data_IF_269687687890
#
_entry.id   IF_269687687890
#
_cell.length_a   1.000
_cell.length_b   1.000
_cell.length_c   1.000
_cell.angle_alpha   90.00
_cell.angle_beta   90.00
_cell.angle_gamma   90.00
#
_symmetry.space_group_name_H-M   'P 1'
#
loop_
_entity.id
_entity.type
_entity.pdbx_description
1 polymer ?
#
# COMPACT_ATOMS: atom_id res chain seq x y z
N UNK A 1 9.62 27.71 4.56
CA UNK A 1 8.04 27.36 3.81
C UNK A 1 8.44 25.93 3.17
N UNK A 2 9.71 26.09 2.26
CA UNK A 2 9.82 24.89 1.45
C UNK A 2 11.16 24.49 1.46
N UNK A 3 11.26 23.27 1.26
CA UNK A 3 13.09 21.92 1.19
C UNK A 3 12.49 21.94 -0.46
N UNK A 4 14.05 22.31 -0.84
CA UNK A 4 14.03 22.59 -2.41
C UNK A 4 15.89 22.00 -2.78
N UNK A 5 15.53 21.20 -3.77
CA UNK A 5 16.80 20.89 -4.34
C UNK A 5 16.57 20.77 -5.78
N UNK A 6 18.01 20.67 -6.17
CA UNK A 6 18.47 21.00 -7.87
C UNK A 6 17.90 22.63 -8.66
N UNK A 7 17.32 22.33 -9.66
CA UNK A 7 17.26 23.88 -10.59
C UNK A 7 15.66 24.10 -10.81
N UNK A 8 15.09 24.48 -9.53
CA UNK A 8 13.53 25.04 -9.71
C UNK A 8 13.55 26.65 -9.44
N UNK A 9 13.19 27.42 -10.56
CA UNK A 9 12.42 28.60 -10.09
C UNK A 9 11.09 29.15 -9.65
N UNK A 10 11.35 29.87 -8.81
CA UNK A 10 9.63 29.73 -7.91
C UNK A 10 9.18 31.36 -8.19
N UNK A 11 7.85 31.56 -9.24
CA UNK A 11 7.40 32.67 -9.68
C UNK A 11 6.85 33.69 -8.65
N UNK A 12 6.52 32.96 -7.13
CA UNK A 12 5.90 33.94 -6.21
C UNK A 12 6.12 32.96 -4.46
N UNK A 13 6.87 33.74 -3.47
CA UNK A 13 7.44 32.96 -2.24
C UNK A 13 6.77 33.24 -1.22
N UNK A 14 5.51 34.05 -0.84
CA UNK A 14 4.28 33.64 -0.38
C UNK A 14 3.16 33.04 -0.26
N UNK A 15 2.60 32.00 0.41
CA UNK A 15 1.73 30.72 0.77
C UNK A 15 0.44 31.46 0.99
N UNK A 16 -0.25 31.98 0.40
CA UNK A 16 -1.71 32.44 0.63
C UNK A 16 -2.70 31.71 0.41
N UNK A 17 -3.95 31.73 1.01
CA UNK A 17 -5.31 30.90 0.74
C UNK A 17 -5.71 31.30 -0.77
N UNK A 18 -5.62 30.20 -1.57
CA UNK A 18 -6.60 30.30 -2.96
C UNK A 18 -5.09 30.62 -3.98
N UNK A 19 -3.89 30.61 -3.71
CA UNK A 19 -2.98 30.69 -4.52
C UNK A 19 -2.19 29.88 -4.91
N UNK A 20 -1.90 29.86 -6.45
CA UNK A 20 -1.48 28.66 -6.95
C UNK A 20 0.27 29.26 -6.86
N UNK A 21 0.95 28.18 -7.18
CA UNK A 21 2.79 28.10 -7.65
C UNK A 21 2.81 27.85 -8.38
N UNK A 22 3.52 28.78 -9.49
CA UNK A 22 3.74 28.77 -10.78
C UNK A 22 5.64 27.99 -10.32
N UNK A 23 6.10 26.54 -10.68
CA UNK A 23 7.68 25.77 -10.65
C UNK A 23 7.51 25.79 -12.07
N UNK A 24 9.04 26.33 -12.18
CA UNK A 24 9.72 25.98 -13.71
C UNK A 24 10.98 25.14 -13.23
N UNK A 25 11.86 24.05 -14.04
CA UNK A 25 12.49 23.51 -14.53
C UNK A 25 12.92 23.57 -15.88
N UNK A 26 14.37 24.19 -15.87
CA UNK A 26 14.93 24.33 -17.28
C UNK A 26 15.44 23.19 -18.34
N UNK A 27 15.87 23.16 -19.07
CA UNK A 27 16.29 22.09 -20.28
C UNK A 27 17.91 21.28 -19.63
N UNK A 28 17.36 20.19 -18.48
CA UNK A 28 18.16 19.50 -18.11
C UNK A 28 17.97 18.11 -17.54
N UNK A 29 19.04 17.28 -19.06
CA UNK A 29 18.72 15.64 -18.86
C UNK A 29 19.33 15.55 -17.37
N UNK A 30 19.23 13.91 -16.85
CA UNK A 30 19.98 13.05 -16.23
C UNK A 30 19.53 13.88 -14.50
N UNK A 31 18.61 14.66 -14.12
CA UNK A 31 19.07 15.50 -13.21
C UNK A 31 17.45 15.41 -12.58
N UNK A 32 17.64 15.32 -10.99
CA UNK A 32 16.66 15.36 -10.48
C UNK A 32 16.39 16.92 -9.48
N UNK A 33 15.18 17.49 -9.39
CA UNK A 33 15.23 18.26 -8.65
C UNK A 33 13.88 18.16 -8.04
N UNK A 34 14.02 18.47 -6.60
CA UNK A 34 12.84 18.37 -5.51
C UNK A 34 12.20 19.62 -5.21
N UNK A 35 11.00 19.90 -4.81
CA UNK A 35 10.34 20.51 -3.81
C UNK A 35 9.51 19.90 -2.99
N UNK A 36 9.64 20.30 -1.44
CA UNK A 36 8.87 19.72 -0.26
C UNK A 36 8.25 20.86 0.45
N UNK A 37 6.62 20.67 0.76
CA UNK A 37 6.12 21.67 1.64
C UNK A 37 6.12 21.27 3.14
N UNK A 38 7.01 22.26 4.11
CA UNK A 38 7.34 21.30 5.19
C UNK A 38 5.57 21.63 6.08
N UNK A 39 5.06 21.85 5.99
CA UNK A 39 3.75 21.60 6.54
C UNK A 39 2.59 20.30 6.17
N UNK A 40 2.83 18.98 7.18
CA UNK A 40 2.51 17.99 7.09
C UNK A 40 0.92 18.06 6.58
N UNK A 41 0.61 16.91 5.60
CA UNK A 41 -0.93 16.75 5.32
C UNK A 41 -1.93 16.48 6.80
N UNK A 42 -2.90 17.08 7.00
CA UNK A 42 -3.73 16.76 8.00
C UNK A 42 -4.97 16.10 7.97
N UNK A 43 -5.94 15.86 9.03
CA UNK A 43 -6.90 15.61 8.41
C UNK A 43 -7.54 16.77 8.06
N UNK A 44 -7.84 18.06 8.53
CA UNK A 44 -8.54 19.31 7.71
C UNK A 44 -7.79 19.83 6.43
N UNK A 45 -6.47 19.20 5.96
CA UNK A 45 -5.94 19.55 4.83
C UNK A 45 -5.03 18.16 4.09
N UNK A 46 -5.89 17.50 3.57
CA UNK A 46 -5.25 15.84 3.38
C UNK A 46 -5.50 15.92 1.94
N UNK A 47 -5.08 17.15 1.29
CA UNK A 47 -4.91 16.57 -0.13
C UNK A 47 -3.96 17.60 -0.76
N UNK A 48 -3.21 17.74 -1.89
CA UNK A 48 -2.57 18.31 -2.77
C UNK A 48 -3.03 17.83 -4.20
N UNK A 49 -2.70 19.16 -5.13
CA UNK A 49 -2.67 19.01 -6.96
C UNK A 49 -1.76 19.84 -6.86
N UNK A 50 -1.23 19.37 -8.27
CA UNK A 50 -0.48 19.51 -9.21
C UNK A 50 -0.68 19.87 -10.35
N UNK A 51 -0.68 20.94 -11.57
CA UNK A 51 -1.54 20.98 -12.57
C UNK A 51 -0.41 21.32 -13.50
N UNK A 52 -0.23 20.30 -14.92
CA UNK A 52 0.94 20.31 -15.57
C UNK A 52 0.90 21.31 -16.58
N UNK A 53 1.51 22.46 -17.03
CA UNK A 53 1.64 23.39 -18.08
C UNK A 53 2.24 23.09 -18.81
N UNK A 54 3.81 22.06 -18.32
CA UNK A 54 4.31 21.82 -19.83
C UNK A 54 5.23 20.71 -19.11
N UNK A 55 5.41 19.46 -20.16
CA UNK A 55 5.51 18.61 -19.82
C UNK A 55 6.30 18.14 -20.91
N UNK A 56 7.84 17.87 -21.26
CA UNK A 56 8.07 17.27 -22.72
C UNK A 56 8.41 15.62 -22.47
N UNK A 57 8.33 15.17 -23.55
CA UNK A 57 8.25 13.56 -23.56
C UNK A 57 9.03 12.97 -22.72
N UNK A 58 10.66 13.44 -22.88
CA UNK A 58 11.24 12.79 -21.57
C UNK A 58 11.60 13.11 -20.02
N UNK A 59 11.00 14.18 -20.04
CA UNK A 59 10.06 14.75 -18.45
C UNK A 59 9.59 13.99 -17.28
N UNK A 60 9.36 13.94 -16.42
CA UNK A 60 8.48 13.22 -15.74
C UNK A 60 8.52 14.01 -14.23
N UNK A 61 7.20 14.07 -13.72
CA UNK A 61 7.17 14.93 -12.32
C UNK A 61 6.33 13.94 -11.60
N UNK A 62 7.34 13.55 -10.41
CA UNK A 62 6.21 12.25 -9.42
C UNK A 62 5.83 13.01 -8.16
N UNK A 63 4.72 13.30 -8.17
CA UNK A 63 3.70 13.40 -6.46
C UNK A 63 3.75 12.43 -5.67
N UNK A 64 3.97 12.88 -4.22
CA UNK A 64 4.07 11.97 -2.90
C UNK A 64 4.18 12.60 -1.69
N UNK A 65 3.91 11.51 -0.81
CA UNK A 65 4.34 12.33 0.33
C UNK A 65 5.48 11.16 1.20
N UNK A 66 6.10 12.18 1.60
CA UNK A 66 7.66 11.74 1.71
C UNK A 66 8.30 12.64 3.22
N UNK A 67 9.27 11.89 3.78
CA UNK A 67 9.71 12.54 5.22
C UNK A 67 10.70 13.40 5.31
N UNK A 68 10.98 14.05 6.39
CA UNK A 68 12.03 15.28 6.12
C UNK A 68 13.36 14.88 5.64
N UNK A 69 13.77 13.22 6.05
CA UNK A 69 14.84 12.94 5.82
C UNK A 69 15.45 12.57 4.15
N UNK A 70 14.18 12.32 3.65
CA UNK A 70 14.22 12.28 2.25
C UNK A 70 15.35 12.82 1.54
N UNK A 71 16.35 12.22 0.56
CA UNK A 71 17.62 12.60 0.03
C UNK A 71 16.99 13.66 -1.51
N UNK A 72 17.84 14.60 -1.32
CA UNK A 72 17.48 15.26 -2.45
C UNK A 72 17.60 15.32 -3.63
N UNK A 73 18.26 14.29 -4.01
CA UNK A 73 18.08 13.07 -5.23
C UNK A 73 17.16 12.12 -5.07
N UNK A 74 16.36 11.85 -4.29
CA UNK A 74 15.30 10.76 -4.05
C UNK A 74 14.16 11.31 -4.73
N UNK A 75 13.74 10.00 -5.24
CA UNK A 75 12.30 10.37 -5.82
C UNK A 75 11.00 9.89 -4.83
N UNK A 76 9.84 10.21 -4.42
CA UNK A 76 9.11 10.24 -3.54
C UNK A 76 8.30 8.76 -3.82
N UNK A 77 8.07 7.30 -3.12
CA UNK A 77 7.49 6.10 -2.99
C UNK A 77 9.26 5.71 -3.58
N UNK A 78 10.54 5.78 -3.55
CA UNK A 78 11.56 5.34 -4.47
C UNK A 78 12.36 5.57 -2.97
N UNK A 79 12.10 5.86 -1.75
CA UNK A 79 12.58 6.41 -0.29
C UNK A 79 11.47 5.80 0.58
N UNK A 80 12.23 5.12 1.82
CA UNK A 80 12.12 4.55 2.97
C UNK A 80 10.71 5.26 3.25
N UNK A 81 9.53 4.47 3.72
CA UNK A 81 8.31 5.48 4.13
C UNK A 81 7.94 6.23 3.82
N UNK A 82 8.35 6.08 2.34
CA UNK A 82 7.67 7.45 0.88
C UNK A 82 6.56 6.82 0.49
N UNK A 83 5.93 7.20 -0.43
CA UNK A 83 5.09 7.15 -1.40
C UNK A 83 4.89 7.76 -2.28
N UNK A 84 4.62 7.31 -3.86
CA UNK A 84 4.65 8.65 -5.10
C UNK A 84 3.92 8.24 -6.07
N UNK A 85 3.44 8.88 -7.08
CA UNK A 85 3.07 8.64 -8.22
C UNK A 85 4.15 9.41 -9.46
N UNK A 86 4.43 8.11 -10.49
CA UNK A 86 4.89 8.78 -11.86
C UNK A 86 4.03 8.77 -12.63
N UNK A 87 4.44 10.23 -13.20
CA UNK A 87 3.57 10.85 -14.70
C UNK A 87 3.47 10.25 -15.77
N UNK A 88 4.71 9.85 -16.07
CA UNK A 88 4.78 9.43 -17.36
C UNK A 88 4.28 7.64 -17.33
N UNK A 89 4.48 6.74 -16.45
CA UNK A 89 4.44 5.26 -16.59
C UNK A 89 2.88 5.25 -15.31
N UNK A 90 2.23 5.81 -15.29
CA UNK A 90 1.12 5.86 -14.31
C UNK A 90 1.43 4.71 -13.11
N UNK A 91 2.58 4.36 -12.53
CA UNK A 91 2.62 3.62 -11.69
C UNK A 91 3.06 5.01 -10.37
N UNK A 92 2.42 3.72 -9.46
CA UNK A 92 2.49 4.20 -8.10
C UNK A 92 3.35 3.22 -7.22
N UNK A 93 4.42 4.00 -6.18
CA UNK A 93 5.78 3.93 -5.66
C UNK A 93 5.49 2.98 -4.06
N UNK A 94 5.46 3.08 -3.13
CA UNK A 94 6.02 2.80 -2.23
C UNK A 94 7.00 1.83 -1.48
N UNK A 95 7.95 2.44 -0.69
CA UNK A 95 9.12 2.36 -0.46
C UNK A 95 9.87 1.42 -1.04
N UNK A 96 10.49 2.00 -2.14
CA UNK A 96 11.31 1.33 -3.57
C UNK A 96 10.78 -0.01 -4.48
N UNK A 97 8.90 -0.26 -3.76
CA UNK A 97 8.25 -1.27 -4.93
C UNK A 97 7.31 -0.17 -5.28
N UNK A 98 7.14 -1.17 -6.25
CA UNK A 98 6.51 -0.72 -7.34
C UNK A 98 4.57 -1.86 -7.40
N UNK A 99 5.02 -2.46 -6.38
CA UNK A 99 3.30 -3.49 -6.63
C UNK A 99 2.50 -3.07 -5.92
N UNK A 100 1.32 -3.64 -6.95
CA UNK A 100 -0.04 -2.78 -6.40
C UNK A 100 -1.01 -3.75 -7.33
N UNK A 101 -2.38 -3.31 -6.60
CA UNK A 101 -3.50 -3.67 -7.30
C UNK A 101 -4.19 -3.27 -8.64
N UNK A 102 -3.77 -2.03 -8.78
CA UNK A 102 -4.01 -1.32 -9.82
C UNK A 102 -2.68 -0.28 -10.59
N UNK A 103 -2.99 -0.63 -12.12
CA UNK A 103 -1.89 0.56 -12.73
C UNK A 103 -2.57 1.78 -13.24
N UNK A 104 -2.01 2.82 -12.59
CA UNK A 104 -3.38 3.90 -12.94
C UNK A 104 -2.64 4.37 -14.63
N UNK A 105 -3.33 6.04 -14.88
CA UNK A 105 -2.80 6.46 -16.33
C UNK A 105 -1.62 7.43 -15.96
N UNK A 106 -0.94 7.32 -17.53
CA UNK A 106 0.05 8.51 -17.44
C UNK A 106 -0.27 10.38 -17.71
N UNK A 107 0.13 10.83 -16.96
CA UNK A 107 -0.47 12.12 -16.69
C UNK A 107 0.33 13.31 -17.83
N UNK A 108 -0.23 14.09 -18.62
CA UNK A 108 0.15 15.11 -19.84
C UNK A 108 -0.18 16.45 -19.80
N UNK A 109 0.76 16.96 -20.33
CA UNK A 109 0.42 18.21 -20.13
C UNK A 109 -1.37 18.95 -20.38
N UNK A 110 -1.43 19.86 -19.84
CA UNK A 110 -2.90 20.38 -19.25
C UNK A 110 -3.89 19.32 -18.35
N UNK A 111 -3.19 18.97 -17.63
CA UNK A 111 -3.32 17.75 -17.08
C UNK A 111 -3.79 17.94 -15.83
N UNK A 112 -4.71 17.83 -14.57
CA UNK A 112 -4.45 17.91 -13.07
C UNK A 112 -4.19 16.67 -12.95
N UNK A 113 -3.36 16.38 -11.39
CA UNK A 113 -3.45 15.60 -10.66
C UNK A 113 -2.58 15.61 -9.43
N UNK A 114 -3.06 14.84 -8.12
CA UNK A 114 -2.65 15.26 -6.94
C UNK A 114 -2.84 13.67 -5.98
N UNK A 115 -2.80 14.12 -4.83
CA UNK A 115 -3.30 12.59 -4.13
C UNK A 115 -4.20 13.61 -2.64
N UNK A 116 -4.97 12.51 -2.26
CA UNK A 116 -5.65 12.45 -1.10
C UNK A 116 -5.23 11.26 0.41
N UNK A 117 -5.45 11.66 1.28
CA UNK A 117 -4.73 11.19 2.67
C UNK A 117 -6.03 10.94 3.17
N UNK A 118 -6.29 10.03 3.65
CA UNK A 118 -7.07 8.90 4.68
C UNK A 118 -6.75 8.78 6.02
N UNK A 119 -6.58 9.67 6.72
CA UNK A 119 -6.40 9.25 8.15
C UNK A 119 -7.03 8.61 9.34
N UNK A 120 -7.07 7.48 9.50
CA UNK A 120 -7.77 6.43 10.32
C UNK A 120 -7.58 5.34 11.52
N UNK A 121 -5.65 4.82 11.12
CA UNK A 121 -4.74 4.29 11.89
C UNK A 121 -3.81 4.74 12.66
N UNK A 122 -3.20 4.65 13.57
CA UNK A 122 -2.22 4.71 14.01
C UNK A 122 -1.06 4.07 13.64
N UNK A 123 -0.93 3.39 12.86
CA UNK A 123 0.41 2.93 11.87
C UNK A 123 0.29 3.21 10.84
N UNK A 124 -1.05 3.03 10.20
CA UNK A 124 -0.91 3.45 8.74
C UNK A 124 -2.04 4.47 7.86
N UNK A 125 -2.16 5.12 6.75
CA UNK A 125 -3.33 5.54 6.37
C UNK A 125 -3.22 5.11 4.48
N UNK A 126 -4.04 5.01 4.20
CA UNK A 126 -4.56 5.58 2.81
C UNK A 126 -4.24 6.46 1.89
N UNK A 127 -3.85 6.65 1.18
CA UNK A 127 -3.29 7.38 -0.19
C UNK A 127 -4.21 6.84 -1.59
N UNK A 128 -5.08 7.63 -1.95
CA UNK A 128 -5.33 8.31 -3.67
C UNK A 128 -4.75 9.13 -3.83
N UNK A 129 -4.49 8.09 -5.16
CA UNK A 129 -4.07 9.66 -6.54
C UNK A 129 -5.00 9.65 -7.39
N UNK A 130 -5.14 11.22 -7.31
CA UNK A 130 -6.02 11.80 -8.30
C UNK A 130 -5.81 12.34 -9.90
N UNK A 131 -6.63 12.14 -10.75
CA UNK A 131 -6.36 12.82 -12.32
C UNK A 131 -7.01 13.05 -12.98
N UNK A 132 -7.65 14.33 -13.25
CA UNK A 132 -8.60 14.83 -13.63
C UNK A 132 -9.80 14.63 -13.03
N UNK A 133 -9.55 14.85 -11.47
CA UNK A 133 -10.69 14.88 -10.63
C UNK A 133 -11.54 13.08 -10.83
N UNK A 134 -10.34 12.07 -10.96
CA UNK A 134 -10.92 10.67 -10.93
C UNK A 134 -9.94 10.05 -10.41
N UNK A 135 -10.05 8.94 -9.60
CA UNK A 135 -9.39 8.02 -8.85
C UNK A 135 -8.89 7.09 -9.84
N UNK A 136 -7.39 7.17 -9.82
CA UNK A 136 -6.31 6.33 -10.89
C UNK A 136 -5.67 5.73 -9.80
N UNK A 137 -5.24 5.42 -8.57
CA UNK A 137 -4.87 4.66 -7.89
C UNK A 137 -4.95 4.64 -6.49
N UNK A 138 -4.81 3.70 -5.21
CA UNK A 138 -4.85 3.58 -3.91
C UNK A 138 -3.66 3.08 -3.57
N UNK A 139 -2.79 3.32 -2.39
CA UNK A 139 -1.86 2.90 -1.58
C UNK A 139 -2.00 3.35 -0.03
N UNK A 140 -0.86 1.94 0.65
CA UNK A 140 -1.05 2.55 2.08
C UNK A 140 0.47 2.94 1.75
N UNK A 141 0.34 3.88 3.05
CA UNK A 141 1.46 5.26 3.68
C UNK A 141 1.47 3.82 5.35
N UNK A 142 2.71 3.19 5.24
CA UNK A 142 3.11 2.88 6.81
C UNK A 142 3.75 3.99 7.81
N UNK A 143 3.99 5.29 6.84
CA UNK A 143 4.55 5.85 8.28
C UNK A 143 3.74 6.20 9.42
N UNK A 144 3.74 5.72 10.58
CA UNK A 144 2.75 5.83 11.87
C UNK A 144 2.94 7.87 12.22
N UNK A 145 4.10 8.52 11.83
CA UNK A 145 4.28 9.66 12.45
C UNK A 145 3.84 10.50 11.87
N UNK A 146 2.62 11.10 11.54
CA UNK A 146 1.61 12.24 10.84
C UNK A 146 2.32 13.47 10.44
N UNK A 147 2.82 13.66 11.63
CA UNK A 147 4.13 15.14 11.26
C UNK A 147 4.86 15.02 10.66
N UNK A 148 5.38 13.49 9.53
CA UNK A 148 6.61 13.73 8.84
C UNK A 148 5.76 13.05 7.26
N UNK A 149 3.88 13.44 7.39
CA UNK A 149 3.52 13.84 5.81
C UNK A 149 3.44 14.93 5.20
N UNK A 150 5.02 15.03 4.59
CA UNK A 150 5.18 16.08 3.97
C UNK A 150 4.81 15.94 2.52
N UNK A 151 3.70 16.59 1.94
CA UNK A 151 3.68 16.70 0.27
C UNK A 151 5.24 16.86 -0.51
N UNK A 152 5.66 16.35 -1.12
CA UNK A 152 6.57 16.47 -2.28
C UNK A 152 6.43 16.22 -3.49
N UNK A 153 6.88 17.08 -4.19
CA UNK A 153 7.01 16.56 -5.76
C UNK A 153 8.74 16.66 -6.29
N UNK A 154 9.07 15.56 -7.28
CA UNK A 154 10.06 15.67 -7.74
C UNK A 154 9.79 15.46 -9.09
N UNK A 155 10.84 16.30 -9.70
CA UNK A 155 10.64 16.84 -11.44
C UNK A 155 12.35 16.68 -11.98
N UNK A 156 11.94 15.97 -12.94
CA UNK A 156 13.14 14.88 -13.44
C UNK A 156 12.82 15.63 -15.45
N UNK A 157 14.23 15.22 -15.62
CA UNK A 157 14.70 15.63 -17.17
C UNK A 157 13.60 17.03 -17.70
N UNK A 158 13.96 17.95 -16.93
CA UNK A 158 13.60 19.33 -17.72
C UNK A 158 13.59 19.69 -19.13
N UNK A 159 12.75 20.14 -19.73
CA UNK A 159 12.13 21.51 -19.34
C UNK A 159 10.56 20.74 -18.87
N UNK A 160 10.50 21.75 -17.69
CA UNK A 160 9.06 21.24 -17.35
C UNK A 160 8.67 22.37 -16.62
N UNK A 161 6.96 22.89 -16.77
CA UNK A 161 6.44 23.99 -15.99
C UNK A 161 4.87 23.27 -14.84
N UNK A 162 5.25 23.41 -13.99
CA UNK A 162 3.92 22.81 -13.25
C UNK A 162 3.06 24.41 -12.43
N UNK A 163 1.69 23.92 -12.09
CA UNK A 163 1.50 24.83 -10.97
C UNK A 163 0.29 24.22 -9.75
N UNK A 164 1.38 24.70 -9.01
CA UNK A 164 1.00 23.50 -7.97
C UNK A 164 0.20 24.22 -6.75
N UNK A 165 -1.33 23.45 -6.47
CA UNK A 165 -2.38 24.18 -5.29
C UNK A 165 -2.06 23.35 -3.90
N UNK A 166 -1.12 24.16 -2.77
CA UNK A 166 -1.12 23.09 -1.68
C UNK A 166 -2.01 23.33 -0.66
N UNK A 167 -2.30 21.77 0.18
CA UNK A 167 -3.45 21.74 0.92
C UNK A 167 -4.21 22.71 1.63
N UNK A 168 -3.43 23.51 2.49
CA UNK A 168 -3.79 25.00 3.03
C UNK A 168 -4.12 26.18 2.26
N UNK A 169 -4.17 26.13 1.16
CA UNK A 169 -4.51 26.78 -0.47
C UNK A 169 -6.36 26.25 -0.77
N UNK A 170 -6.50 24.78 -0.83
CA UNK A 170 -7.17 24.45 -1.69
C UNK A 170 -9.00 24.57 -0.53
N UNK A 171 -9.72 24.99 -1.65
CA UNK A 171 -11.34 25.15 -0.48
C UNK A 171 -11.38 23.97 -0.81
N UNK A 172 -12.31 23.54 0.50
CA UNK A 172 -12.69 22.27 1.01
C UNK A 172 -13.46 21.18 -0.10
N UNK A 173 -14.09 22.17 -0.90
CA UNK A 173 -14.87 21.37 -1.88
C UNK A 173 -14.23 20.52 -2.96
N UNK A 174 -13.00 20.91 -2.75
CA UNK A 174 -11.78 20.28 -3.95
C UNK A 174 -11.75 18.91 -3.93
N UNK A 175 -11.91 17.89 -2.47
CA UNK A 175 -11.75 16.85 -2.32
C UNK A 175 -12.53 15.90 -3.22
N UNK A 176 -12.61 15.13 -3.88
CA UNK A 176 -13.27 14.74 -4.78
C UNK A 176 -14.15 13.85 -4.03
N UNK A 177 -15.78 13.70 -4.07
CA UNK A 177 -16.56 12.64 -3.44
C UNK A 177 -16.69 11.29 -4.91
N UNK A 178 -15.58 10.86 -4.35
CA UNK A 178 -15.64 9.46 -4.88
C UNK A 178 -16.20 8.46 -4.50
N UNK A 179 -16.81 8.87 -3.14
CA UNK A 179 -17.53 7.98 -2.19
C UNK A 179 -19.43 8.06 -3.29
N UNK A 180 -19.99 9.28 -3.04
CA UNK A 180 -21.35 9.21 -3.79
C UNK A 180 -21.00 8.75 -5.19
N UNK A 181 -19.64 8.87 -6.10
CA UNK A 181 -20.02 9.23 -7.55
C UNK A 181 -19.28 7.69 -8.04
N UNK A 182 -19.11 6.83 -7.08
CA UNK A 182 -18.81 5.70 -7.53
C UNK A 182 -17.54 5.51 -8.43
N UNK A 183 -16.56 6.39 -8.70
CA UNK A 183 -15.62 6.02 -9.79
C UNK A 183 -14.67 5.26 -9.24
N UNK A 184 -14.65 4.34 -10.16
CA UNK A 184 -13.54 2.79 -9.64
C UNK A 184 -12.51 3.00 -10.69
N UNK A 185 -11.40 2.67 -9.82
CA UNK A 185 -10.29 3.23 -10.50
C UNK A 185 -9.93 1.47 -11.27
N UNK A 186 -9.61 2.36 -12.69
CA UNK A 186 -9.39 1.38 -13.80
C UNK A 186 -7.92 1.44 -14.63
N UNK A 187 -7.47 -0.04 -15.16
CA UNK A 187 -6.47 0.33 -16.36
C UNK A 187 -7.22 1.88 -17.58
N UNK A 188 -5.99 2.08 -17.87
CA UNK A 188 -5.90 2.63 -19.29
C UNK A 188 -7.20 2.42 -20.29
N UNK A 189 -7.71 3.73 -20.57
CA UNK A 189 -8.98 3.94 -21.40
C UNK A 189 -8.68 2.70 -22.89
N UNK A 190 -7.74 3.20 -23.19
CA UNK A 190 -7.42 1.95 -24.38
C UNK A 190 -7.69 0.28 -24.13
N UNK A 191 -7.43 0.17 -22.88
CA UNK A 191 -7.24 -1.52 -22.18
C UNK A 191 -8.77 -1.72 -21.64
N UNK A 192 -9.58 -0.76 -21.39
CA UNK A 192 -10.40 -0.80 -20.14
C UNK A 192 -11.58 0.83 -20.31
N UNK A 193 -12.81 0.54 -21.43
CA UNK A 193 -13.43 1.24 -21.47
C UNK A 193 -14.86 1.45 -20.06
N UNK A 194 -14.92 2.62 -19.43
CA UNK A 194 -16.48 2.83 -18.73
C UNK A 194 -17.25 2.89 -19.65
N UNK A 195 -18.34 1.83 -20.04
CA UNK A 195 -19.58 2.39 -20.82
C UNK A 195 -20.63 3.37 -19.75
N UNK A 196 -20.91 3.10 -18.79
CA UNK A 196 -21.30 4.19 -17.45
C UNK A 196 -20.81 4.04 -16.33
N UNK A 197 -21.29 4.69 -15.30
CA UNK A 197 -21.00 4.67 -14.35
C UNK A 197 -20.09 3.57 -13.59
N UNK A 198 -20.84 2.27 -13.86
CA UNK A 198 -20.59 0.89 -12.92
C UNK A 198 -20.48 0.24 -14.17
N UNK A 199 -20.29 -0.12 -15.50
CA UNK A 199 -20.19 -1.00 -16.36
C UNK A 199 -18.61 -0.51 -16.88
N UNK A 200 -18.11 -1.68 -16.72
CA UNK A 200 -16.61 -2.02 -17.48
C UNK A 200 -16.65 -3.12 -18.95
N UNK A 201 -15.68 -2.45 -19.66
CA UNK A 201 -15.47 -3.37 -21.03
C UNK A 201 -13.86 -3.74 -21.14
N UNK A 202 -13.38 -5.20 -21.08
CA UNK A 202 -12.26 -5.61 -21.72
C UNK A 202 -11.73 -5.01 -23.08
N UNK A 203 -11.24 -4.24 -23.90
CA UNK A 203 -11.26 -3.60 -24.98
C UNK A 203 -10.30 -4.57 -26.14
N UNK A 204 -9.19 -5.27 -25.23
CA UNK A 204 -8.23 -6.00 -25.72
C UNK A 204 -8.10 -7.05 -26.16
N UNK A 205 -8.89 -8.06 -24.32
CA UNK A 205 -9.04 -9.33 -24.46
C UNK A 205 -7.71 -9.95 -24.61
N UNK A 206 -6.60 -9.41 -23.66
CA UNK A 206 -4.97 -9.74 -23.91
C UNK A 206 -4.76 -10.32 -22.05
N UNK A 207 -4.65 -9.71 -21.50
CA UNK A 207 -4.44 -9.69 -20.10
C UNK A 207 -5.51 -9.30 -19.02
N UNK A 208 -5.72 -9.78 -17.74
CA UNK A 208 -6.29 -9.56 -16.71
C UNK A 208 -6.06 -8.13 -16.53
N UNK A 209 -7.15 -7.41 -15.98
CA UNK A 209 -7.46 -5.58 -16.14
C UNK A 209 -8.27 -5.48 -14.27
N UNK A 210 -7.33 -5.26 -13.62
CA UNK A 210 -7.48 -5.04 -12.38
C UNK A 210 -8.60 -3.77 -12.01
N UNK A 211 -10.15 -4.25 -11.50
CA UNK A 211 -11.08 -2.73 -11.04
C UNK A 211 -11.19 -3.04 -9.91
N UNK A 212 -10.40 -1.47 -9.40
CA UNK A 212 -10.80 -1.75 -7.65
C UNK A 212 -11.68 -0.53 -7.05
N UNK A 213 -12.10 -0.71 -6.00
CA UNK A 213 -12.71 0.91 -5.68
C UNK A 213 -11.47 1.54 -4.62
N UNK A 214 -11.99 2.91 -4.74
CA UNK A 214 -11.12 3.98 -4.24
C UNK A 214 -11.32 3.76 -2.59
N UNK A 215 -12.60 3.17 -2.40
CA UNK A 215 -13.01 3.19 -1.20
C UNK A 215 -12.92 1.92 -0.79
N UNK A 216 -12.68 1.48 0.49
CA UNK A 216 -13.24 0.07 1.51
C UNK A 216 -14.79 0.05 1.71
N UNK A 217 -14.79 -1.22 1.95
CA UNK A 217 -16.15 -1.72 2.37
C UNK A 217 -15.99 -1.21 3.94
N UNK A 218 -17.57 -0.39 4.06
CA UNK A 218 -17.82 -0.21 5.67
C UNK A 218 -19.23 -0.82 6.29
N UNK A 219 -19.93 -0.33 7.49
CA UNK A 219 -21.02 -0.72 8.03
C UNK A 219 -22.13 0.24 6.90
N UNK A 220 -21.91 1.43 6.58
CA UNK A 220 -22.22 2.24 5.59
C UNK A 220 -22.27 1.69 3.94
N UNK A 221 -21.71 1.03 3.78
CA UNK A 221 -21.72 0.01 2.51
C UNK A 221 -20.94 -1.19 2.79
N UNK A 222 -21.75 -2.02 3.21
CA UNK A 222 -21.63 -3.32 3.58
C UNK A 222 -21.12 -3.88 2.81
N UNK A 223 -21.93 -4.07 1.28
CA UNK A 223 -21.47 -4.91 0.40
C UNK A 223 -21.68 -4.95 -1.42
N UNK A 224 -20.90 -5.39 -1.86
CA UNK A 224 -21.05 -5.05 -3.53
C UNK A 224 -20.92 -6.13 -4.72
N UNK A 225 -21.93 -6.31 -5.51
CA UNK A 225 -21.79 -7.19 -6.35
C UNK A 225 -21.36 -6.72 -7.89
N UNK A 226 -20.49 -7.96 -8.33
CA UNK A 226 -20.22 -7.68 -9.71
C UNK A 226 -21.43 -8.65 -10.56
N UNK A 227 -21.89 -8.36 -11.76
CA UNK A 227 -22.42 -8.95 -12.53
C UNK A 227 -21.70 -9.11 -13.77
N UNK A 228 -22.18 -10.30 -14.12
CA UNK A 228 -21.21 -11.15 -14.95
C UNK A 228 -21.91 -10.73 -16.18
N UNK A 229 -21.69 -10.09 -17.28
CA UNK A 229 -22.37 -9.46 -18.20
C UNK A 229 -21.80 -10.19 -19.68
N UNK A 230 -20.50 -10.69 -19.76
CA UNK A 230 -20.16 -11.99 -20.54
C UNK A 230 -19.23 -12.96 -19.61
N UNK A 231 -19.62 -13.82 -20.01
CA UNK A 231 -19.06 -15.16 -19.59
C UNK A 231 -18.57 -15.95 -20.95
N UNK A 232 -17.56 -16.67 -20.86
CA UNK A 232 -16.98 -17.66 -22.04
C UNK A 232 -17.79 -18.86 -22.14
N UNK A 233 -18.07 -19.93 -23.19
CA UNK A 233 -18.60 -20.77 -23.66
C UNK A 233 -18.08 -21.74 -22.43
N UNK A 234 -17.03 -21.64 -21.73
CA UNK A 234 -16.66 -23.05 -20.55
C UNK A 234 -17.44 -22.40 -18.98
N UNK A 235 -18.14 -21.38 -19.03
CA UNK A 235 -18.67 -20.93 -17.83
C UNK A 235 -17.56 -19.79 -17.09
N UNK A 236 -16.49 -19.20 -17.64
CA UNK A 236 -15.46 -18.60 -17.08
C UNK A 236 -15.56 -17.55 -17.23
N UNK A 237 -16.06 -16.77 -15.94
CA UNK A 237 -15.93 -15.23 -15.65
C UNK A 237 -15.35 -14.21 -14.69
N UNK A 238 -15.30 -12.92 -14.64
CA UNK A 238 -14.53 -12.13 -14.40
C UNK A 238 -14.11 -12.95 -12.36
N UNK A 239 -12.91 -12.39 -11.77
CA UNK A 239 -12.79 -12.92 -10.72
C UNK A 239 -13.04 -11.77 -9.74
N UNK A 240 -13.60 -11.66 -8.66
CA UNK A 240 -14.76 -11.44 -8.12
C UNK A 240 -14.11 -11.24 -6.47
N UNK A 241 -13.66 -10.27 -5.96
CA UNK A 241 -13.06 -10.14 -4.53
C UNK A 241 -13.21 -9.14 -3.57
N UNK A 242 -11.88 -9.09 -2.63
CA UNK A 242 -12.14 -8.07 -1.90
C UNK A 242 -10.36 -7.99 -1.38
N UNK A 243 -9.48 -6.81 -0.94
CA UNK A 243 -8.43 -6.88 -1.37
C UNK A 243 -7.89 -5.67 0.13
N UNK A 244 -6.81 -5.26 0.29
CA UNK A 244 -5.94 -4.20 1.00
C UNK A 244 -5.58 -3.40 -0.33
N UNK A 245 -6.21 -2.00 0.62
CA UNK A 245 -5.40 -0.81 -0.78
C UNK A 245 -4.22 -0.81 -1.92
N UNK A 246 -3.44 -1.89 -1.10
CA UNK A 246 -1.92 -2.66 -1.96
C UNK A 246 -1.26 -3.24 -0.78
N UNK A 247 -0.50 -4.13 -1.30
CA UNK A 247 0.44 -5.34 -0.40
C UNK A 247 0.26 -4.78 1.28
N UNK A 248 0.17 -5.33 2.14
CA UNK A 248 0.89 -4.61 3.37
C UNK A 248 1.82 -4.77 3.21
N UNK A 249 2.27 -3.95 4.01
CA UNK A 249 4.06 -4.35 4.93
C UNK A 249 3.78 -4.01 6.27
N UNK A 250 4.93 -5.37 6.98
CA UNK A 250 5.24 -6.00 6.26
C UNK A 250 4.07 -7.22 5.97
N UNK A 251 4.54 -8.53 5.10
CA UNK A 251 3.20 -9.35 5.07
C UNK A 251 2.58 -9.76 6.02
N UNK A 252 1.65 -10.34 6.28
CA UNK A 252 0.54 -10.31 7.54
C UNK A 252 1.27 -11.83 7.83
N UNK A 253 1.70 -11.76 9.23
CA UNK A 253 1.88 -12.48 10.17
C UNK A 253 0.81 -13.22 10.35
N UNK A 254 -0.88 -12.71 10.49
CA UNK A 254 -1.78 -13.51 10.85
C UNK A 254 -2.45 -14.21 10.23
N UNK A 255 -2.70 -15.25 10.10
CA UNK A 255 -3.39 -16.43 9.63
C UNK A 255 -4.77 -15.78 9.13
N UNK A 256 -5.45 -15.32 9.58
CA UNK A 256 -6.68 -14.55 9.34
C UNK A 256 -6.64 -13.30 8.61
N UNK A 257 -5.21 -12.72 8.90
CA UNK A 257 -5.15 -11.50 7.64
C UNK A 257 -4.25 -11.77 6.13
N UNK A 258 -5.30 -11.45 5.12
CA UNK A 258 -4.14 -11.17 3.69
C UNK A 258 -4.77 -10.31 3.20
N UNK A 259 -3.58 -9.89 2.01
CA UNK A 259 -3.77 -8.54 1.02
C UNK A 259 -5.25 -9.14 0.43
N UNK A 260 -5.72 -10.36 -0.20
CA UNK A 260 -6.66 -10.37 -1.25
C UNK A 260 -7.46 -11.71 -0.48
N UNK A 261 -8.76 -11.69 -0.77
CA UNK A 261 -9.54 -12.44 -0.66
C UNK A 261 -10.57 -12.73 -2.00
N UNK A 262 -10.24 -14.00 -2.39
CA UNK A 262 -11.17 -14.35 -3.84
C UNK A 262 -12.13 -15.60 -3.69
N UNK A 263 -13.13 -15.73 -4.33
CA UNK A 263 -13.89 -16.54 -4.07
C UNK A 263 -13.64 -17.35 -5.88
N UNK A 264 -12.98 -18.53 -5.87
CA UNK A 264 -13.35 -19.39 -7.00
C UNK A 264 -14.45 -20.08 -7.13
N UNK A 265 -15.26 -19.94 -8.24
CA UNK A 265 -16.96 -20.52 -8.68
C UNK A 265 -16.46 -22.47 -9.15
N UNK A 266 -17.25 -23.14 -7.99
CA UNK A 266 -17.09 -24.28 -8.25
C UNK A 266 -18.24 -25.13 -9.33
N UNK A 267 -19.32 -23.53 -10.09
CA UNK A 267 -19.96 -23.89 -10.74
C UNK A 267 -19.51 -23.06 -12.32
N UNK A 268 -20.33 -23.59 -13.46
CA UNK A 268 -20.04 -22.77 -14.15
C UNK A 268 -20.58 -21.30 -13.98
N UNK A 269 -20.65 -20.69 -14.45
CA UNK A 269 -20.97 -19.05 -14.46
C UNK A 269 -21.70 -19.23 -15.71
N UNK A 270 -23.15 -17.90 -15.71
CA UNK A 270 -23.73 -17.97 -16.74
C UNK A 270 -23.73 -16.13 -16.54
N UNK A 271 -23.87 -15.47 -17.89
CA UNK A 271 -24.54 -14.25 -18.11
C UNK A 271 -25.49 -13.38 -16.85
N UNK A 272 -25.60 -12.68 -16.87
CA UNK A 272 -26.43 -12.09 -15.80
C UNK A 272 -26.00 -12.81 -13.87
N UNK A 273 -25.26 -13.69 -14.07
CA UNK A 273 -24.85 -14.13 -12.78
C UNK A 273 -24.18 -13.10 -11.69
N UNK A 274 -24.42 -12.85 -10.72
CA UNK A 274 -23.89 -11.81 -9.92
C UNK A 274 -23.08 -12.72 -8.81
N UNK A 275 -22.07 -12.09 -8.73
CA UNK A 275 -21.04 -12.96 -7.55
C UNK A 275 -20.83 -11.39 -6.69
N UNK A 276 -20.89 -11.67 -5.33
CA UNK A 276 -20.59 -9.82 -4.22
C UNK A 276 -19.87 -10.55 -3.19
N UNK A 277 -19.14 -9.62 -2.66
CA UNK A 277 -18.45 -9.42 -1.50
C UNK A 277 -18.77 -8.58 -0.57
N UNK A 278 -18.64 -9.14 0.85
CA UNK A 278 -19.55 -8.00 2.28
C UNK A 278 -18.70 -8.22 3.05
N UNK A 279 -18.71 -7.15 4.12
CA UNK A 279 -17.80 -7.17 5.51
C UNK A 279 -19.44 -6.86 6.31
N UNK A 280 -19.38 -7.72 7.28
CA UNK A 280 -20.29 -7.63 8.29
C UNK A 280 -19.14 -7.82 9.52
N UNK A 281 -19.46 -6.26 10.35
CA UNK A 281 -18.63 -6.13 11.88
C UNK A 281 -19.52 -6.44 13.06
N UNK A 282 -18.85 -6.51 14.04
CA UNK A 282 -19.55 -6.76 15.33
C UNK A 282 -20.80 -6.25 15.65
N UNK A 283 -21.57 -7.34 15.72
CA UNK A 283 -23.25 -6.50 15.90
C UNK A 283 -23.68 -5.71 17.16
N UNK A 284 -22.18 -6.26 18.40
CA UNK A 284 -22.62 -6.02 19.62
C UNK A 284 -21.45 -4.59 19.95
N UNK A 285 -20.68 -4.08 19.02
CA UNK A 285 -19.71 -3.53 19.20
C UNK A 285 -20.15 -1.68 19.34
N UNK A 286 -19.68 -1.08 21.06
CA UNK A 286 -19.63 0.39 20.84
C UNK A 286 -18.84 1.48 19.77
N UNK A 287 -17.62 0.47 19.18
CA UNK A 287 -16.82 1.42 18.54
C UNK A 287 -17.57 0.83 17.42
N UNK A 288 -17.81 1.94 16.94
CA UNK A 288 -18.24 1.89 14.92
C UNK A 288 -16.96 2.75 14.29
N UNK A 289 -15.86 2.80 14.64
CA UNK A 289 -14.44 2.83 13.79
C UNK A 289 -14.58 1.90 12.59
N UNK A 290 -15.41 1.85 11.37
CA UNK A 290 -14.94 1.19 10.33
C UNK A 290 -13.45 0.65 9.86
N UNK A 291 -12.34 1.41 10.09
CA UNK A 291 -11.17 1.77 9.62
C UNK A 291 -10.00 1.37 10.73
N UNK A 292 -10.28 0.91 11.66
CA UNK A 292 -9.83 0.41 12.60
C UNK A 292 -9.06 -1.10 12.34
N UNK A 293 -8.31 -2.02 12.55
CA UNK A 293 -7.67 -2.86 12.66
C UNK A 293 -8.78 -4.05 13.49
N UNK A 294 -9.35 -5.20 13.34
CA UNK A 294 -10.55 -5.68 14.02
C UNK A 294 -10.63 -6.75 13.09
N UNK A 295 -11.61 -7.83 14.08
CA UNK A 295 -11.85 -9.38 13.81
C UNK A 295 -13.23 -8.95 12.91
N UNK A 296 -13.52 -9.13 11.69
CA UNK A 296 -14.72 -9.17 10.96
C UNK A 296 -14.99 -10.14 10.29
N UNK A 297 -16.08 -10.55 10.15
CA UNK A 297 -16.58 -11.14 8.97
C UNK A 297 -16.87 -11.03 7.77
N UNK A 298 -16.12 -11.74 6.68
CA UNK A 298 -16.26 -11.25 5.35
C UNK A 298 -17.50 -12.44 4.86
N UNK A 299 -18.14 -12.40 3.82
CA UNK A 299 -19.23 -13.05 3.57
C UNK A 299 -19.32 -12.95 1.16
N UNK A 300 -19.46 -14.19 0.85
CA UNK A 300 -19.51 -14.28 -0.60
C UNK A 300 -21.07 -14.29 -0.66
N UNK A 301 -21.68 -13.65 -1.77
CA UNK A 301 -22.46 -13.88 -2.44
C UNK A 301 -22.87 -14.54 -3.81
N UNK A 302 -23.41 -15.37 -4.17
CA UNK A 302 -23.98 -15.68 -5.78
C UNK A 302 -25.46 -15.71 -5.79
N UNK A 303 -25.96 -15.01 -6.83
CA UNK A 303 -26.87 -14.70 -7.29
C UNK A 303 -28.16 -14.11 -5.90
N UNK A 304 -27.58 -13.16 -4.83
CA UNK A 304 -27.84 -12.93 -3.60
C UNK A 304 -27.81 -13.94 -2.40
N UNK A 305 -27.75 -15.03 -2.98
CA UNK A 305 -27.79 -15.86 -1.77
C UNK A 305 -25.95 -15.71 -1.13
N UNK A 306 -25.57 -15.91 0.39
CA UNK A 306 -24.78 -15.96 0.75
C UNK A 306 -24.38 -17.83 0.94
N UNK A 307 -23.52 -17.72 0.08
CA UNK A 307 -22.69 -19.57 -0.16
C UNK A 307 -21.80 -19.32 0.92
N UNK A 308 -20.84 -18.39 1.34
CA UNK A 308 -19.14 -18.57 2.32
C UNK A 308 -19.54 -17.58 3.07
N UNK A 309 -18.94 -17.58 4.18
CA UNK A 309 -18.47 -16.72 5.58
C UNK A 309 -17.26 -17.13 5.91
N UNK A 310 -16.21 -15.94 6.51
CA UNK A 310 -15.22 -16.60 7.31
C UNK A 310 -14.81 -15.54 8.15
N UNK A 311 -14.60 -15.31 8.78
CA UNK A 311 -13.63 -14.96 10.14
C UNK A 311 -12.09 -14.37 9.51
N UNK A 312 -11.99 -13.10 9.18
CA UNK A 312 -10.52 -12.57 9.38
C UNK A 312 -10.13 -11.51 9.80
N UNK A 313 -8.93 -10.75 10.23
CA UNK A 313 -8.57 -9.72 10.60
C UNK A 313 -8.54 -8.48 9.37
N UNK A 314 -9.35 -7.59 9.77
CA UNK A 314 -9.52 -6.82 8.56
C UNK A 314 -8.32 -5.45 9.08
N UNK A 315 -7.48 -5.34 8.40
CA UNK A 315 -6.31 -4.04 8.91
C UNK A 315 -7.03 -2.80 8.35
N UNK A 316 -6.09 -2.15 9.03
CA UNK A 316 -6.48 -0.99 8.94
C UNK A 316 -7.04 0.02 7.61
N UNK A 317 -7.74 0.84 7.61
CA UNK A 317 -8.17 1.15 6.18
C UNK A 317 -9.52 0.07 5.47
N UNK A 318 -9.50 -0.51 5.94
CA UNK A 318 -10.67 -1.65 5.35
C UNK A 318 -9.86 -2.71 4.20
N UNK A 319 -10.78 -3.73 3.57
CA UNK A 319 -10.67 -3.95 2.41
C UNK A 319 -11.63 -3.02 1.04
N UNK A 320 -11.14 -3.18 0.09
CA UNK A 320 -11.34 -2.51 -0.73
C UNK A 320 -12.33 -3.77 -1.76
N UNK A 321 -13.49 -3.14 -2.72
CA UNK A 321 -13.49 -4.18 -3.54
C UNK A 321 -12.51 -4.17 -5.00
N UNK A 322 -13.03 -5.49 -5.17
CA UNK A 322 -11.83 -5.57 -6.44
C UNK A 322 -12.52 -6.89 -7.42
N UNK A 323 -12.22 -6.12 -8.62
CA UNK A 323 -12.92 -7.10 -9.80
C UNK A 323 -11.14 -7.48 -10.90
N UNK A 324 -10.76 -8.65 -11.09
CA UNK A 324 -10.14 -8.70 -12.10
C UNK A 324 -10.86 -9.38 -13.38
N UNK A 325 -10.63 -8.62 -13.89
CA UNK A 325 -11.80 -8.64 -15.67
C UNK A 325 -10.82 -9.72 -16.51
N UNK A 326 -10.96 -11.27 -16.67
CA UNK A 326 -10.21 -11.63 -17.37
C UNK A 326 -10.57 -11.78 -19.33
N UNK A 327 -9.19 -11.91 -20.24
CA UNK A 327 -9.17 -12.05 -21.12
C UNK A 327 -10.99 -12.64 -21.88
N UNK A 328 -11.56 -13.56 -21.33
CA UNK A 328 -12.64 -14.52 -21.55
C UNK A 328 -13.52 -14.06 -20.94
N UNK A 329 -13.64 -12.70 -19.84
CA UNK A 329 -14.84 -12.09 -19.78
C UNK A 329 -15.07 -10.68 -20.14
N UNK A 330 -15.35 -10.10 -20.81
CA UNK A 330 -15.13 -9.12 -21.81
C UNK A 330 -16.47 -7.94 -21.29
N UNK A 331 -16.97 -7.97 -20.34
CA UNK A 331 -17.93 -6.52 -19.69
C UNK A 331 -18.31 -7.51 -18.13
N UNK A 332 -18.88 -6.32 -17.76
CA UNK A 332 -19.02 -6.38 -16.22
C UNK A 332 -19.68 -5.41 -15.69
N UNK A 333 -21.04 -5.61 -14.78
CA UNK A 333 -21.62 -4.04 -14.28
C UNK A 333 -21.14 -4.28 -12.73
N UNK A 334 -20.87 -3.34 -11.85
CA UNK A 334 -20.19 -3.13 -10.06
C UNK A 334 -21.66 -2.07 -9.89
N UNK A 335 -22.15 -2.71 -8.88
CA UNK A 335 -23.21 -2.45 -8.05
C UNK A 335 -22.63 -2.58 -6.43
N UNK A 336 -23.12 -1.47 -5.46
CA UNK A 336 -22.44 -1.36 -3.99
C UNK A 336 -24.05 -0.82 -3.59
N UNK A 337 -24.67 -2.08 -2.33
CA UNK A 337 -25.36 -1.76 -1.32
C UNK A 337 -24.88 -0.93 -0.39
N UNK A 338 -25.94 0.18 0.36
CA UNK A 338 -25.65 1.31 1.27
C UNK A 338 -26.35 -0.74 2.52
N UNK A 339 -26.89 -1.53 2.47
CA UNK A 339 -27.63 -2.06 3.37
C UNK A 339 -27.89 -3.56 3.12
N UNK A 340 -27.70 -4.27 4.38
CA UNK A 340 -27.94 -5.96 4.01
C UNK A 340 -29.66 -5.85 4.22
N UNK A 341 -30.33 -7.15 3.62
CA UNK A 341 -31.26 -7.64 4.28
C UNK A 341 -31.16 -7.97 5.59
N UNK A 342 -32.66 -8.10 6.02
CA UNK A 342 -33.17 -8.69 7.59
C UNK A 342 -32.41 -9.95 7.87
N UNK A 343 -32.98 -10.70 6.61
CA UNK A 343 -32.94 -11.95 6.79
C UNK A 343 -31.07 -12.75 6.58
N UNK A 344 -30.03 -11.68 5.94
CA UNK A 344 -28.79 -11.58 6.09
C UNK A 344 -28.05 -11.57 7.41
N UNK A 345 -29.17 -9.98 7.77
CA UNK A 345 -28.07 -9.89 8.76
C UNK A 345 -28.52 -10.82 10.34
N UNK A 346 -29.64 -11.58 10.32
CA UNK A 346 -29.84 -12.42 11.13
C UNK A 346 -28.98 -13.53 10.91
N UNK A 347 -28.62 -13.96 9.98
CA UNK A 347 -27.49 -15.27 9.45
C UNK A 347 -26.28 -14.88 9.86
N UNK A 348 -25.93 -13.89 9.83
CA UNK A 348 -24.77 -13.03 9.95
C UNK A 348 -24.19 -13.06 11.27
N UNK A 349 -25.41 -12.17 12.08
CA UNK A 349 -25.26 -12.27 13.58
C UNK A 349 -24.93 -13.52 14.36
N UNK A 350 -25.79 -14.88 14.15
CA UNK A 350 -25.71 -15.53 14.87
C UNK A 350 -24.65 -16.71 14.49
N UNK A 351 -23.94 -16.69 12.74
CA UNK A 351 -22.91 -17.39 12.75
C UNK A 351 -21.51 -16.29 13.38
N UNK A 352 -21.78 -14.80 13.62
CA UNK A 352 -20.37 -14.34 14.13
C UNK A 352 -20.55 -14.81 15.70
N UNK A 353 -21.29 -14.89 16.45
CA UNK A 353 -21.95 -15.13 18.27
C UNK A 353 -20.79 -16.69 17.79
N UNK A 354 -21.49 -17.59 16.84
CA UNK A 354 -21.05 -18.88 16.93
C UNK A 354 -19.68 -18.79 16.65
N UNK A 355 -18.83 -18.18 15.92
CA UNK A 355 -17.63 -18.43 15.64
C UNK A 355 -16.34 -17.54 16.03
N UNK A 356 -16.73 -16.58 16.81
CA UNK A 356 -15.96 -15.59 17.27
C UNK A 356 -15.03 -15.77 18.11
N UNK A 357 -15.27 -16.89 19.02
CA UNK A 357 -14.17 -17.82 20.34
C UNK A 357 -13.52 -18.22 19.39
N UNK A 358 -13.89 -18.85 18.70
CA UNK A 358 -12.73 -19.59 17.85
C UNK A 358 -11.42 -18.76 17.02
N UNK A 359 -12.43 -17.94 16.44
CA UNK A 359 -11.41 -16.73 15.60
C UNK A 359 -10.25 -15.67 16.33
N UNK A 360 -10.77 -15.43 17.94
CA UNK A 360 -9.86 -15.07 18.71
C UNK A 360 -8.80 -16.08 19.48
N UNK A 361 -8.78 -17.05 19.02
CA UNK A 361 -7.67 -18.17 19.58
C UNK A 361 -7.01 -18.21 18.49
N UNK A 362 -7.41 -18.12 17.67
CA UNK A 362 -6.44 -17.97 16.17
C UNK A 362 -5.30 -16.76 16.56
N UNK A 363 -6.25 -15.85 16.40
CA UNK A 363 -5.77 -14.53 16.62
C UNK A 363 -4.61 -14.74 17.60
N UNK A 364 -5.29 -14.51 18.94
CA UNK A 364 -4.07 -14.47 20.04
C UNK A 364 -2.77 -15.70 19.61
N UNK A 365 -3.27 -16.89 19.11
CA UNK A 365 -1.92 -17.60 18.87
C UNK A 365 -0.99 -17.14 18.21
N UNK A 366 -1.72 -16.59 17.11
CA UNK A 366 -0.38 -16.17 16.00
C UNK A 366 0.15 -14.58 16.31
N UNK A 367 -0.32 -14.04 17.58
CA UNK A 367 0.24 -12.79 18.06
C UNK A 367 0.98 -12.94 18.67
N UNK A 368 0.69 -14.20 19.76
CA UNK A 368 1.84 -14.72 20.76
C UNK A 368 2.88 -14.89 20.09
N UNK A 369 2.92 -15.76 18.88
CA UNK A 369 3.81 -16.64 17.91
C UNK A 369 4.72 -15.43 17.13
N UNK A 370 3.69 -14.60 16.70
CA UNK A 370 4.70 -13.36 16.16
C UNK A 370 5.36 -12.63 16.98
N UNK A 371 5.02 -12.38 18.18
CA UNK A 371 5.72 -11.10 18.94
C UNK A 371 6.88 -11.39 19.05
N UNK A 372 7.97 -10.63 19.65
CA UNK A 372 9.41 -11.15 19.53
C UNK A 372 9.75 -10.39 20.98
N UNK A 373 9.88 -11.58 22.26
CA UNK A 373 10.49 -11.07 23.34
C UNK A 373 12.21 -10.18 23.34
N UNK A 374 12.39 -9.32 24.28
CA UNK A 374 13.53 -8.60 24.33
C UNK A 374 14.84 -10.01 24.47
N UNK A 375 14.64 -10.81 25.64
CA UNK A 375 14.91 -12.27 25.38
C UNK A 375 15.52 -12.63 24.53
N UNK A 376 14.21 -12.77 23.34
CA UNK A 376 14.69 -13.51 22.00
C UNK A 376 15.69 -12.83 21.38
N UNK A 377 16.09 -11.92 21.59
CA UNK A 377 17.41 -11.34 20.52
C UNK A 377 18.97 -10.87 21.23
N UNK A 378 19.64 -11.83 20.95
CA UNK A 378 21.28 -11.90 21.00
C UNK A 378 21.35 -10.58 20.41
N UNK A 379 22.08 -9.76 21.57
CA UNK A 379 22.99 -8.44 20.76
C UNK A 379 24.64 -8.81 21.49
N UNK A 380 25.83 -8.49 20.35
CA UNK A 380 26.80 -8.49 20.50
C UNK A 380 27.72 -7.23 21.40
N UNK A 381 27.03 -6.24 21.71
CA UNK A 381 27.35 -5.22 21.81
C UNK A 381 25.74 -4.17 22.81
N UNK A 382 26.08 -4.52 24.23
CA UNK A 382 24.70 -3.96 24.86
C UNK A 382 24.60 -2.22 24.76
N UNK A 383 24.75 -1.34 23.90
CA UNK A 383 24.93 0.18 23.52
C UNK A 383 24.49 -0.21 22.45
N UNK A 384 23.41 -1.01 21.95
CA UNK A 384 22.57 -1.50 20.52
C UNK A 384 21.32 -1.17 21.08
N UNK A 385 21.12 0.04 20.39
CA UNK A 385 19.40 0.19 20.74
C UNK A 385 18.39 -0.98 20.64
N UNK A 386 17.29 -1.15 21.06
CA UNK A 386 16.32 -1.86 20.40
C UNK A 386 15.15 -1.64 20.58
N UNK A 387 14.07 -1.52 20.42
CA UNK A 387 12.92 -0.84 20.53
C UNK A 387 11.86 -1.81 19.70
N UNK A 388 11.36 -2.33 20.73
CA UNK A 388 10.17 -3.55 20.53
C UNK A 388 8.85 -3.32 20.95
N UNK A 389 7.98 -3.28 19.48
CA UNK A 389 6.60 -3.36 19.85
C UNK A 389 6.21 -4.86 19.26
N UNK A 390 4.37 -4.69 19.39
CA UNK A 390 4.05 -5.60 18.75
C UNK A 390 3.74 -6.03 17.51
N UNK A 391 4.38 -5.12 16.31
CA UNK A 391 4.17 -5.38 15.16
C UNK A 391 5.80 -5.04 14.10
N UNK A 392 6.80 -4.58 15.20
CA UNK A 392 8.29 -4.21 14.72
C UNK A 392 8.94 -4.58 15.82
N UNK A 393 10.54 -4.60 15.45
CA UNK A 393 11.69 -4.74 16.29
C UNK A 393 12.53 -4.04 15.26
N UNK A 394 12.77 -2.41 16.01
CA UNK A 394 13.76 -1.61 15.54
C UNK A 394 15.09 -2.05 16.16
N UNK A 395 16.08 -2.08 15.70
CA UNK A 395 17.35 -2.34 15.99
C UNK A 395 18.07 -0.90 15.59
N UNK A 396 18.85 -0.23 16.11
CA UNK A 396 20.28 1.01 15.84
C UNK A 396 21.25 0.73 16.48
N UNK A 397 22.45 0.82 15.26
CA UNK A 397 23.47 0.88 15.57
C UNK A 397 24.26 2.12 16.07
N UNK A 398 24.53 2.75 17.21
CA UNK A 398 24.91 4.25 17.56
C UNK A 398 25.92 4.44 16.30
N UNK A 399 26.11 5.66 15.58
CA UNK A 399 27.11 6.13 14.78
C UNK A 399 28.73 6.14 15.71
N UNK A 400 28.70 6.08 16.89
CA UNK A 400 29.95 6.38 17.19
C UNK A 400 30.43 4.72 17.44
N UNK A 401 29.88 3.89 17.08
CA UNK A 401 29.97 2.05 16.68
C UNK A 401 30.63 1.82 15.97
N UNK A 402 31.73 1.53 15.99
CA UNK A 402 32.63 1.24 14.38
C UNK A 402 32.55 -0.72 14.59
N UNK A 403 33.35 -1.23 13.68
CA UNK A 403 33.20 -2.94 13.33
C UNK A 403 32.25 -3.75 13.33
N UNK A 404 32.28 -4.68 13.60
CA UNK A 404 30.86 -5.78 13.04
C UNK A 404 30.54 -6.13 14.48
N UNK A 405 29.01 -5.85 14.06
CA UNK A 405 28.23 -6.23 15.42
C UNK A 405 27.10 -7.15 15.00
N UNK A 406 26.30 -8.18 15.80
CA UNK A 406 25.56 -9.18 15.45
C UNK A 406 24.24 -9.18 16.25
N UNK A 407 23.12 -8.92 15.62
CA UNK A 407 22.15 -9.67 16.29
C UNK A 407 21.75 -10.77 16.05
N UNK A 408 21.44 -11.59 16.63
CA UNK A 408 20.87 -12.97 16.38
C UNK A 408 19.81 -13.23 17.21
N UNK A 409 18.64 -13.67 16.41
CA UNK A 409 17.50 -14.58 17.03
C UNK A 409 17.73 -15.67 17.60
N UNK A 410 16.71 -16.26 19.00
CA UNK A 410 17.12 -17.43 20.13
C UNK A 410 16.30 -18.66 19.27
N UNK A 411 15.12 -17.87 18.46
CA UNK A 411 14.46 -18.76 18.23
C UNK A 411 14.84 -19.30 16.90
N UNK A 412 14.73 -20.81 16.62
CA UNK A 412 15.05 -21.14 15.75
C UNK A 412 13.91 -20.85 14.31
N UNK A 413 14.40 -20.69 13.13
CA UNK A 413 13.49 -21.38 11.94
C UNK A 413 13.42 -22.65 11.95
N UNK A 414 12.01 -22.79 11.52
CA UNK A 414 11.55 -24.72 11.39
C UNK A 414 10.87 -24.14 10.37
N UNK A 415 10.54 -25.44 10.10
CA UNK A 415 9.71 -25.71 9.12
C UNK A 415 8.12 -25.16 9.04
N UNK A 416 8.08 -24.17 10.41
CA UNK A 416 6.62 -23.62 10.74
C UNK A 416 6.79 -22.12 10.51
N UNK A 417 8.22 -22.05 11.10
CA UNK A 417 8.46 -20.58 10.43
C UNK A 417 10.01 -20.74 10.42
N UNK A 418 9.58 -20.31 8.51
CA UNK A 418 10.67 -20.90 7.39
C UNK A 418 11.33 -19.66 7.40
N UNK A 419 11.15 -18.17 7.65
CA UNK A 419 11.62 -17.18 6.95
C UNK A 419 11.19 -15.96 7.99
N UNK A 420 12.00 -15.01 8.34
CA UNK A 420 12.48 -13.48 8.32
C UNK A 420 12.71 -12.12 7.60
N UNK A 421 12.35 -11.46 7.77
CA UNK A 421 12.75 -10.72 7.15
C UNK A 421 13.32 -9.47 7.77
N UNK A 422 13.99 -8.38 7.24
CA UNK A 422 15.26 -7.12 7.57
C UNK A 422 14.85 -6.42 7.01
N UNK A 423 14.53 -4.99 7.53
CA UNK A 423 14.03 -3.47 6.37
C UNK A 423 15.30 -2.95 6.83
N UNK A 424 16.14 -2.32 5.67
CA UNK A 424 17.23 -1.36 6.49
C UNK A 424 15.96 -0.13 6.45
N UNK A 425 16.57 0.58 7.22
CA UNK A 425 15.58 1.96 7.09
C UNK A 425 16.50 3.30 7.11
N UNK A 426 17.81 2.80 7.77
CA UNK A 426 18.81 3.91 7.68
C UNK A 426 20.37 3.23 7.56
N UNK A 427 21.24 3.81 6.20
CA UNK A 427 22.03 2.96 6.41
C UNK A 427 23.57 4.12 6.09
N UNK A 428 24.19 4.17 7.05
CA UNK A 428 25.30 5.04 6.62
C UNK A 428 26.37 4.96 5.54
N UNK A 429 26.73 5.88 5.87
CA UNK A 429 27.82 5.64 4.24
C UNK A 429 29.03 4.54 4.92
N UNK A 430 29.33 4.09 3.92
CA UNK A 430 30.16 2.60 4.65
C UNK A 430 29.91 1.63 5.02
N UNK A 431 28.85 1.45 5.57
CA UNK A 431 28.00 0.45 6.63
C UNK A 431 27.55 -0.55 6.02
N UNK A 432 27.82 -1.66 5.92
CA UNK A 432 27.23 -3.00 5.54
C UNK A 432 26.18 -3.75 6.25
N UNK A 433 24.95 -4.36 5.67
CA UNK A 433 24.57 -5.43 6.33
C UNK A 433 24.67 -6.86 6.01
N UNK A 434 24.60 -7.70 6.68
CA UNK A 434 24.73 -9.15 6.37
C UNK A 434 23.70 -9.97 6.58
N UNK A 435 22.85 -10.37 6.19
CA UNK A 435 21.74 -11.16 6.78
C UNK A 435 21.69 -12.64 6.58
N UNK A 436 21.87 -13.35 7.29
CA UNK A 436 22.13 -14.41 7.19
C UNK A 436 21.60 -15.62 8.62
N UNK A 437 21.66 -16.98 8.34
CA UNK A 437 21.55 -17.96 9.01
C UNK A 437 22.38 -19.06 9.64
N UNK A 438 22.47 -18.81 11.02
CA UNK A 438 24.20 -19.36 11.70
C UNK A 438 23.71 -20.31 13.28
N UNK A 439 24.24 -21.20 13.47
CA UNK A 439 23.90 -21.84 14.78
C UNK A 439 23.88 -20.76 16.01
N UNK A 440 22.95 -21.88 17.20
CA UNK A 440 22.83 -20.81 18.76
C UNK A 440 23.84 -20.01 18.91
N UNK A 441 25.54 -20.81 18.54
CA UNK A 441 26.66 -20.29 19.07
C UNK A 441 27.30 -19.67 18.12
N UNK A 442 26.52 -18.99 17.29
CA UNK A 442 27.33 -18.05 16.46
C UNK A 442 27.93 -16.74 16.86
N UNK A 443 27.37 -16.21 17.57
CA UNK A 443 27.91 -14.48 18.30
C UNK A 443 29.10 -15.42 19.08
N UNK A 444 29.15 -16.15 19.90
CA UNK A 444 30.18 -17.16 20.74
C UNK A 444 31.20 -16.96 20.12
N UNK A 445 31.43 -17.40 18.61
CA UNK A 445 32.45 -18.04 17.84
C UNK A 445 32.67 -17.13 17.03
N UNK A 446 32.56 -16.26 16.75
CA UNK A 446 32.31 -15.22 15.12
C UNK A 446 33.65 -14.62 14.71
N UNK A 447 34.15 -13.92 16.36
CA UNK A 447 35.31 -13.26 16.18
C UNK A 447 35.21 -12.35 15.07
N UNK A 448 34.78 -11.33 14.95
CA UNK A 448 34.37 -10.38 13.58
C UNK A 448 34.11 -10.60 12.23
N UNK A 449 33.74 -11.98 12.44
CA UNK A 449 33.40 -12.89 11.08
C UNK A 449 32.03 -12.36 11.06
N UNK A 450 31.15 -12.52 9.63
CA UNK A 450 30.01 -12.34 9.10
C UNK A 450 28.86 -13.35 8.99
N UNK A 451 27.88 -13.82 8.77
CA UNK A 451 27.28 -15.07 8.46
C UNK A 451 27.86 -15.33 7.03
N UNK A 452 28.29 -16.51 7.00
CA UNK A 452 28.81 -17.18 5.31
C UNK A 452 29.89 -16.99 5.67
N UNK A 453 30.84 -16.44 6.25
CA UNK A 453 32.52 -16.33 6.36
C UNK A 453 32.75 -17.64 7.82
N UNK A 454 31.61 -18.33 8.35
CA UNK A 454 32.25 -19.28 9.17
C UNK A 454 31.29 -20.63 8.85
N UNK A 455 31.83 -22.00 9.22
CA UNK A 455 31.17 -22.89 9.02
C UNK A 455 29.73 -23.16 9.35
N UNK A 456 29.39 -23.65 8.38
CA UNK A 456 27.90 -23.85 8.67
C UNK A 456 26.68 -22.58 8.77
N UNK A 457 27.52 -21.57 8.53
CA UNK A 457 26.80 -20.32 8.46
C UNK A 457 26.77 -20.07 6.79
N UNK A 458 25.04 -19.09 6.68
CA UNK A 458 24.99 -18.33 5.09
C UNK A 458 24.55 -18.06 5.38
N UNK A 459 25.23 -16.23 4.52
CA UNK A 459 24.91 -14.78 4.57
C UNK A 459 25.05 -14.09 3.67
N UNK A 460 23.73 -13.24 2.94
CA UNK A 460 23.94 -12.35 2.12
C UNK A 460 24.63 -10.82 2.22
N UNK A 461 25.18 -10.44 1.11
CA UNK A 461 25.92 -9.56 1.93
C UNK A 461 25.32 -8.08 0.81
N UNK A 462 24.77 -6.95 1.69
CA UNK A 462 23.93 -6.25 1.00
C UNK A 462 24.76 -5.31 -0.11
N UNK A 463 26.28 -5.12 0.56
CA UNK A 463 27.17 -4.13 -0.53
C UNK A 463 27.20 -4.52 -1.83
N UNK A 464 27.47 -6.58 -1.58
CA UNK A 464 28.08 -6.88 -2.93
C UNK A 464 27.07 -7.82 -3.76
N UNK A 465 25.76 -7.90 -2.97
CA UNK A 465 24.92 -8.75 -3.56
C UNK A 465 24.72 -9.82 -3.95
N UNK A 466 26.34 -10.90 -3.44
CA UNK A 466 26.70 -12.09 -3.06
C UNK A 466 26.12 -12.95 -2.13
N UNK A 467 25.68 -14.09 -2.29
CA UNK A 467 25.79 -15.21 -1.40
C UNK A 467 26.80 -15.73 -0.54
N UNK A 468 27.34 -16.05 0.54
CA UNK A 468 28.44 -16.32 1.58
C UNK A 468 27.94 -17.44 2.25
N UNK A 469 28.63 -19.02 1.61
CA UNK A 469 28.08 -20.06 2.33
C UNK A 469 29.95 -20.73 2.63
N UNK A 470 30.29 -20.81 3.77
CA UNK A 470 31.57 -21.33 4.33
C UNK A 470 32.83 -20.76 4.02
N UNK A 471 32.34 -19.50 3.59
CA UNK A 471 33.84 -18.45 3.17
C UNK A 471 33.89 -18.37 1.93
N UNK A 472 32.90 -19.41 1.04
CA UNK A 472 33.43 -19.08 -0.43
C UNK A 472 31.75 -18.31 -0.49
N UNK A 473 31.97 -17.36 -1.63
CA UNK A 473 30.71 -16.83 -2.63
C UNK A 473 30.09 -17.60 -3.77
N UNK A 474 29.00 -18.02 -3.87
CA UNK A 474 28.09 -18.44 -5.23
C UNK A 474 27.21 -17.44 -5.87
#
# INVERSE_FOLDING_TARGET
MFRIGGYINLDNSDVVQGQKFRITVGPKKNKVSFIQYLKPLSVQHPYFFVHILNLEPESCVTIGIANEDMSDEAIPGNWTNTIGYESTSGKCLSSHRNNANTVGKPVQKGDSFGLLVTHFGASQSTVVFVHNDEPIATRYHFESNHSQFLPTITLENGPIEIEIMWHNSAPANLVPDYETNFAWIKPNDDLCAATDQSSFENLQRQEDLPIQSPVALSRSRPHYKCIQMDVSPEGNGSSVGIASCSPLKPTPTCSLLRDYYTWLPKMKLKNGNSIGWGVFYNPDSVDKNDKSEQLILVFVTFNESIIDVLFVLQPEGGFFPLVLMQPWSTRVRLEIYSTLSNEDVNKLTKFYHAKLAPAIEIYNKDMTESTIDPNDIRISDNEIEKIIDKTKTIIRIPKSKSGVHYIQFRKPITPERRFFFVELIKVGSGTNVVLGIASSKFIDQSYGKQPGQIMDTIGYHSKTGYMYYNGKYH
#
